data_IF_491284790551
#
_entry.id   IF_491284790551
#
_cell.length_a   1.000
_cell.length_b   1.000
_cell.length_c   1.000
_cell.angle_alpha   90.00
_cell.angle_beta   90.00
_cell.angle_gamma   90.00
#
_symmetry.space_group_name_H-M   'P 1'
#
loop_
_entity.id
_entity.type
_entity.pdbx_description
1 polymer ?
#
# COMPACT_ATOMS: atom_id res chain seq x y z
N UNK A 1 -11.54 1.14 38.59
CA UNK A 1 -12.17 2.30 38.05
C UNK A 1 -12.26 3.37 38.74
N UNK A 2 -11.58 4.68 38.99
CA UNK A 2 -12.18 5.23 39.45
C UNK A 2 -12.92 6.75 39.50
N UNK A 3 -13.80 7.69 39.68
CA UNK A 3 -14.34 8.73 39.37
C UNK A 3 -13.61 9.53 39.15
N UNK A 4 -13.46 10.54 38.08
CA UNK A 4 -13.26 11.68 37.85
C UNK A 4 -13.27 12.47 38.76
N UNK A 5 -12.40 13.05 38.93
CA UNK A 5 -13.00 14.57 40.03
C UNK A 5 -12.52 15.87 39.66
N UNK A 6 -13.20 17.15 39.62
CA UNK A 6 -13.19 18.39 39.48
C UNK A 6 -11.98 18.46 40.15
N UNK A 7 -11.84 19.77 39.67
CA UNK A 7 -10.62 20.44 40.98
C UNK A 7 -11.21 21.40 42.42
N UNK A 8 -11.81 20.60 42.70
CA UNK A 8 -13.16 20.70 44.08
C UNK A 8 -13.21 19.18 44.60
N UNK A 9 -12.72 18.37 44.11
CA UNK A 9 -13.03 16.96 44.38
C UNK A 9 -14.42 16.21 44.19
N UNK A 10 -15.51 16.97 43.60
CA UNK A 10 -16.41 16.39 43.39
C UNK A 10 -16.35 15.15 41.61
N UNK A 11 -17.13 14.70 42.00
CA UNK A 11 -16.85 13.33 40.87
C UNK A 11 -17.69 14.45 39.76
N UNK A 12 -17.36 14.56 38.28
CA UNK A 12 -17.60 14.97 37.17
C UNK A 12 -18.73 14.40 36.42
N UNK A 13 -19.34 14.88 36.18
CA UNK A 13 -20.62 14.07 35.73
C UNK A 13 -20.42 14.82 33.90
N UNK A 14 -21.03 13.66 33.34
CA UNK A 14 -21.55 13.85 31.94
C UNK A 14 -22.39 14.71 31.37
N UNK A 15 -23.08 14.98 30.41
CA UNK A 15 -23.83 15.68 29.67
C UNK A 15 -25.55 14.27 29.95
N UNK A 16 -25.33 12.91 29.91
CA UNK A 16 -26.22 12.42 30.24
C UNK A 16 -26.36 12.12 31.78
N UNK A 17 -25.84 12.78 32.71
CA UNK A 17 -25.78 12.59 33.92
C UNK A 17 -24.83 11.50 35.01
N UNK A 18 -24.67 10.80 34.09
CA UNK A 18 -23.75 9.73 34.73
C UNK A 18 -22.49 10.07 35.06
N UNK A 19 -21.59 9.28 36.09
CA UNK A 19 -20.47 9.76 36.86
C UNK A 19 -19.55 9.33 35.65
N UNK A 20 -18.31 10.15 34.72
CA UNK A 20 -17.20 10.04 34.14
C UNK A 20 -16.52 9.35 35.22
N UNK A 21 -15.71 8.04 34.37
CA UNK A 21 -14.59 7.25 35.21
C UNK A 21 -13.23 7.83 34.72
N UNK A 22 -12.23 7.62 35.15
CA UNK A 22 -11.07 8.26 34.72
C UNK A 22 -10.79 6.59 34.50
N UNK A 23 -10.62 6.23 33.05
CA UNK A 23 -9.82 5.03 32.62
C UNK A 23 -8.30 5.19 32.76
N UNK A 24 -7.51 6.40 33.05
CA UNK A 24 -6.39 6.47 32.96
C UNK A 24 -5.94 6.64 31.39
N UNK A 25 -4.72 7.03 31.12
CA UNK A 25 -4.22 6.66 29.87
C UNK A 25 -4.51 5.35 29.15
N UNK A 26 -4.52 5.36 27.75
CA UNK A 26 -5.27 3.99 27.05
C UNK A 26 -3.88 3.60 27.12
N UNK A 27 -3.59 2.39 26.72
CA UNK A 27 -2.07 1.19 26.74
C UNK A 27 -1.48 2.24 25.62
N UNK A 28 -2.12 2.52 24.25
CA UNK A 28 -1.41 2.87 23.37
C UNK A 28 -0.36 4.03 24.25
N UNK A 29 -1.23 5.20 24.83
CA UNK A 29 -1.13 6.59 25.23
C UNK A 29 0.21 5.91 25.97
N UNK A 30 -0.02 5.08 27.06
CA UNK A 30 1.16 4.82 27.65
C UNK A 30 2.51 4.45 27.41
N UNK A 31 2.01 3.24 26.07
CA UNK A 31 3.31 2.88 25.59
C UNK A 31 4.15 4.02 24.65
N UNK A 32 3.34 4.91 24.45
CA UNK A 32 4.09 6.26 23.44
C UNK A 32 4.78 7.15 23.99
N UNK A 33 4.13 7.26 26.18
CA UNK A 33 4.89 8.22 26.57
C UNK A 33 6.29 7.40 27.47
N UNK A 34 5.73 5.98 27.36
CA UNK A 34 7.01 5.34 28.11
C UNK A 34 8.42 4.85 27.19
N UNK A 35 7.71 4.94 25.80
CA UNK A 35 8.64 4.76 24.75
C UNK A 35 9.83 6.04 24.59
N UNK A 36 9.07 6.74 24.35
CA UNK A 36 9.42 8.46 24.13
C UNK A 36 10.36 8.88 25.45
N UNK A 37 9.97 8.61 26.15
CA UNK A 37 10.69 9.14 27.85
C UNK A 37 11.95 8.59 27.55
N UNK A 38 12.27 7.27 27.79
CA UNK A 38 12.86 6.48 27.63
C UNK A 38 13.99 6.57 26.42
N UNK A 39 13.38 6.51 25.12
CA UNK A 39 14.41 7.01 24.04
C UNK A 39 15.02 8.27 24.14
N UNK A 40 14.34 9.52 24.89
CA UNK A 40 15.10 11.04 25.08
C UNK A 40 16.05 10.74 25.76
N UNK A 41 15.56 10.17 27.62
CA UNK A 41 17.06 9.81 28.34
C UNK A 41 18.33 8.97 27.25
N UNK A 42 17.87 7.68 27.13
CA UNK A 42 18.86 6.83 26.26
C UNK A 42 19.77 7.90 25.38
N UNK A 43 19.06 8.62 23.95
CA UNK A 43 19.58 9.61 23.55
C UNK A 43 20.30 10.91 23.72
N UNK A 44 20.03 10.97 25.30
CA UNK A 44 20.73 12.38 25.88
C UNK A 44 22.41 11.85 27.17
N UNK A 45 22.05 9.94 27.52
CA UNK A 45 23.19 10.00 27.06
C UNK A 45 24.20 9.66 26.58
N UNK A 46 23.83 9.02 25.17
CA UNK A 46 24.48 8.49 24.49
C UNK A 46 24.56 9.94 23.20
N UNK A 47 25.29 10.67 23.31
CA UNK A 47 25.29 11.54 22.19
C UNK A 47 25.98 10.86 21.36
N UNK A 48 27.29 10.41 21.40
CA UNK A 48 27.55 9.92 20.20
C UNK A 48 26.65 9.41 19.41
N UNK A 49 25.81 8.53 19.52
CA UNK A 49 24.44 8.02 18.14
C UNK A 49 23.94 9.16 17.80
N UNK A 50 23.73 10.04 18.41
CA UNK A 50 22.67 11.52 17.80
C UNK A 50 23.47 11.73 15.78
N UNK A 51 24.85 12.23 16.10
CA UNK A 51 25.08 12.24 14.88
C UNK A 51 24.88 11.05 13.21
N UNK A 52 24.82 9.51 13.52
CA UNK A 52 24.69 8.78 13.24
C UNK A 52 23.48 8.30 12.72
N UNK A 53 22.72 8.76 13.65
CA UNK A 53 21.05 8.89 13.30
C UNK A 53 20.90 9.72 12.46
N UNK A 54 21.50 10.90 12.90
CA UNK A 54 20.89 11.83 11.91
C UNK A 54 21.06 11.96 10.56
N UNK A 55 22.91 10.89 9.88
CA UNK A 55 22.87 11.00 8.73
C UNK A 55 22.02 9.32 8.11
N UNK A 56 21.35 8.71 9.11
CA UNK A 56 20.88 7.94 8.15
C UNK A 56 19.53 8.61 8.25
N UNK A 57 18.80 9.20 8.62
CA UNK A 57 17.85 9.71 8.43
C UNK A 57 17.67 10.89 7.66
N UNK A 58 18.69 11.64 7.09
CA UNK A 58 18.92 12.45 6.06
C UNK A 58 18.99 11.72 4.36
N UNK A 59 20.17 10.59 5.01
CA UNK A 59 20.06 9.71 3.75
C UNK A 59 18.79 8.91 2.91
N UNK A 60 17.79 8.60 4.11
CA UNK A 60 16.93 7.57 3.99
C UNK A 60 15.49 8.83 3.51
N UNK A 61 16.06 10.18 3.70
CA UNK A 61 14.68 11.43 3.11
C UNK A 61 15.11 11.23 1.85
N UNK A 62 16.25 11.81 1.57
CA UNK A 62 17.23 11.78 0.70
C UNK A 62 16.73 10.62 -0.63
N UNK A 63 16.83 9.69 0.03
CA UNK A 63 16.69 8.27 -1.40
C UNK A 63 14.72 8.39 -1.34
N UNK A 64 13.84 8.59 -0.28
CA UNK A 64 12.52 8.64 -0.43
C UNK A 64 12.11 9.71 -1.83
N UNK A 65 13.04 10.51 -1.35
CA UNK A 65 12.86 12.12 -2.31
C UNK A 65 13.00 11.61 -3.68
N UNK A 66 14.14 10.78 -3.88
CA UNK A 66 14.59 10.52 -5.54
C UNK A 66 13.54 9.57 -5.75
N UNK A 67 13.18 8.79 -5.25
CA UNK A 67 12.18 7.54 -5.74
C UNK A 67 10.59 8.30 -5.92
N UNK A 68 10.41 8.84 -5.21
CA UNK A 68 9.00 9.56 -5.39
C UNK A 68 9.15 10.66 -6.59
N UNK A 69 10.31 11.16 -6.87
CA UNK A 69 10.57 11.81 -7.80
C UNK A 69 10.44 11.17 -9.31
N UNK A 70 11.15 9.78 -9.60
CA UNK A 70 11.31 9.01 -10.18
C UNK A 70 10.00 8.47 -10.59
N UNK A 71 9.16 7.68 -9.54
CA UNK A 71 7.85 7.86 -9.72
C UNK A 71 6.84 8.09 -10.20
N UNK A 72 6.98 9.74 -10.23
CA UNK A 72 6.76 10.78 -10.83
C UNK A 72 6.33 11.14 -12.22
N UNK A 73 8.09 10.93 -12.78
CA UNK A 73 8.13 11.02 -13.97
C UNK A 73 7.96 9.95 -14.71
N UNK A 74 7.56 8.54 -14.09
CA UNK A 74 6.98 7.20 -14.79
C UNK A 74 5.99 7.32 -14.87
N UNK A 75 5.24 8.03 -13.44
CA UNK A 75 3.65 7.70 -13.81
C UNK A 75 3.21 8.86 -15.13
N UNK A 76 3.61 9.71 -15.01
CA UNK A 76 3.31 10.79 -16.55
C UNK A 76 3.66 10.56 -17.50
N UNK A 77 5.29 9.71 -17.84
CA UNK A 77 5.45 8.89 -19.05
C UNK A 77 4.08 7.45 -19.00
N UNK A 78 4.21 6.94 -18.32
CA UNK A 78 2.93 6.00 -18.29
C UNK A 78 1.06 6.40 -18.65
N UNK A 79 0.85 7.38 -17.77
CA UNK A 79 -0.72 8.12 -18.66
C UNK A 79 -0.45 8.19 -20.02
N UNK A 80 0.96 8.93 -20.67
CA UNK A 80 0.50 9.18 -22.14
C UNK A 80 1.44 7.86 -23.06
N UNK A 81 1.39 6.88 -22.52
CA UNK A 81 1.70 6.05 -23.14
C UNK A 81 0.32 5.05 -23.06
N UNK A 82 -0.95 5.21 -23.17
CA UNK A 82 -1.71 4.82 -23.16
C UNK A 82 -1.72 3.02 -22.59
N UNK A 83 -1.23 2.68 -21.71
CA UNK A 83 -0.91 2.03 -21.21
C UNK A 83 -1.91 0.83 -21.27
N UNK A 84 -3.03 0.67 -21.69
CA UNK A 84 -4.24 -0.18 -21.92
C UNK A 84 -4.09 -1.06 -23.42
N UNK A 85 -3.29 -0.76 -23.91
CA UNK A 85 -3.96 -1.47 -25.22
C UNK A 85 -2.98 -2.98 -25.58
N UNK A 86 -1.54 -2.92 -25.14
CA UNK A 86 -1.27 -4.35 -25.36
C UNK A 86 -0.85 -5.12 -24.06
N UNK A 87 -0.68 -4.85 -22.91
CA UNK A 87 -0.55 -5.74 -21.65
C UNK A 87 -1.48 -5.60 -20.91
N UNK A 88 -2.88 -5.05 -20.43
CA UNK A 88 -3.61 -5.47 -19.71
C UNK A 88 -4.85 -5.20 -20.83
N UNK A 89 -5.35 -6.72 -20.65
CA UNK A 89 -7.35 -6.85 -21.39
C UNK A 89 -7.69 -7.27 -19.86
N UNK A 90 -8.10 -5.64 -19.78
CA UNK A 90 -9.09 -5.03 -18.62
C UNK A 90 -10.64 -5.93 -18.18
N UNK A 91 -10.79 -6.15 -17.24
CA UNK A 91 -12.41 -6.02 -17.07
C UNK A 91 -13.23 -5.39 -16.89
N UNK A 92 -14.56 -5.54 -17.32
CA UNK A 92 -15.58 -4.42 -16.69
C UNK A 92 -15.91 -3.54 -15.45
N UNK A 93 -15.69 -4.83 -14.12
CA UNK A 93 -15.78 -4.38 -12.94
C UNK A 93 -14.95 -4.65 -12.22
N UNK A 94 -14.29 -3.71 -11.35
CA UNK A 94 -13.37 -3.61 -10.24
C UNK A 94 -13.37 -3.35 -8.81
N UNK A 95 -12.84 -4.02 -7.99
CA UNK A 95 -12.87 -4.23 -6.60
C UNK A 95 -13.25 -2.78 -6.15
N UNK A 96 -12.31 -1.55 -6.57
CA UNK A 96 -12.25 -0.21 -5.95
C UNK A 96 -13.40 0.43 -6.72
N UNK A 97 -14.66 -0.31 -7.60
CA UNK A 97 -15.69 0.88 -8.25
C UNK A 97 -16.68 1.00 -7.76
N UNK A 98 -17.85 2.35 -7.35
CA UNK A 98 -18.85 2.00 -6.77
C UNK A 98 -19.94 1.52 -7.82
N UNK A 99 -19.95 0.09 -7.49
CA UNK A 99 -20.47 -0.43 -8.04
C UNK A 99 -22.82 -0.33 -7.83
N UNK A 100 -23.67 -0.62 -8.52
CA UNK A 100 -25.08 -1.22 -7.89
C UNK A 100 -25.26 -2.16 -7.32
N UNK A 101 -25.68 -2.51 -6.58
CA UNK A 101 -26.20 -3.31 -5.66
C UNK A 101 -25.99 -4.72 -5.95
N UNK A 102 -26.60 -5.26 -7.60
CA UNK A 102 -26.79 -6.07 -8.25
C UNK A 102 -25.12 -6.55 -9.22
N UNK A 103 -24.45 -5.86 -8.58
CA UNK A 103 -22.73 -5.81 -9.47
C UNK A 103 -21.39 -5.43 -8.51
N UNK A 104 -21.96 -5.56 -7.14
CA UNK A 104 -21.22 -5.60 -6.10
C UNK A 104 -19.91 -6.72 -6.07
N UNK A 105 -21.21 -7.98 -6.27
CA UNK A 105 -20.64 -9.51 -6.09
C UNK A 105 -19.28 -9.50 -7.49
N UNK A 106 -19.66 -8.51 -8.64
CA UNK A 106 -18.65 -9.01 -9.39
C UNK A 106 -17.44 -8.40 -9.57
N UNK A 107 -17.95 -7.29 -8.21
CA UNK A 107 -16.44 -6.47 -8.27
C UNK A 107 -15.89 -7.40 -6.95
N UNK A 108 -16.34 -7.80 -5.66
CA UNK A 108 -15.54 -8.75 -5.20
C UNK A 108 -15.41 -9.91 -5.65
N UNK A 109 -15.46 -10.15 -6.59
CA UNK A 109 -15.07 -11.77 -7.11
C UNK A 109 -13.90 -10.77 -8.64
N UNK A 110 -13.68 -10.03 -8.25
CA UNK A 110 -12.65 -9.20 -9.55
C UNK A 110 -11.30 -9.41 -9.67
N UNK A 111 -10.75 -10.08 -10.18
CA UNK A 111 -9.19 -11.18 -10.66
C UNK A 111 -8.69 -10.57 -11.65
N UNK A 112 -7.25 -10.43 -11.68
CA UNK A 112 -6.06 -10.31 -12.57
C UNK A 112 -5.25 -11.10 -12.26
N UNK A 113 -5.16 -11.86 -13.68
CA UNK A 113 -4.03 -13.23 -14.13
C UNK A 113 -3.47 -12.40 -14.68
N UNK A 114 -1.78 -12.81 -13.57
CA UNK A 114 -0.34 -12.07 -14.28
C UNK A 114 0.73 -13.22 -14.81
N UNK A 115 0.77 -12.79 -15.94
CA UNK A 115 1.02 -14.41 -17.19
C UNK A 115 2.44 -14.02 -17.89
N UNK A 116 3.10 -14.73 -17.49
CA UNK A 116 4.93 -15.13 -18.33
C UNK A 116 4.43 -14.60 -19.78
N UNK A 117 4.44 -13.57 -21.16
CA UNK A 117 4.43 -14.10 -22.02
C UNK A 117 2.63 -13.62 -22.42
N UNK A 118 2.99 -13.33 -24.12
CA UNK A 118 1.65 -13.15 -24.98
C UNK A 118 0.76 -14.72 -25.22
N UNK A 119 1.73 -15.90 -24.85
CA UNK A 119 1.00 -16.67 -25.15
C UNK A 119 0.17 -17.58 -24.44
N UNK A 120 0.48 -17.42 -23.22
CA UNK A 120 -0.21 -17.97 -22.06
C UNK A 120 -1.31 -16.75 -21.78
N UNK A 121 -1.00 -15.27 -21.65
CA UNK A 121 -1.85 -14.32 -21.64
C UNK A 121 -3.12 -14.77 -22.47
N UNK A 122 -2.99 -14.86 -24.11
CA UNK A 122 -3.50 -15.24 -24.81
C UNK A 122 -4.63 -16.13 -24.83
N UNK A 123 -4.91 -17.19 -24.23
CA UNK A 123 -4.94 -18.52 -23.89
C UNK A 123 -6.25 -18.17 -22.66
N UNK A 124 -5.68 -17.90 -21.25
CA UNK A 124 -6.72 -17.41 -20.70
C UNK A 124 -7.77 -16.27 -20.85
N UNK A 125 -6.75 -15.25 -21.89
CA UNK A 125 -8.21 -14.06 -22.73
C UNK A 125 -9.07 -14.36 -23.22
N UNK A 126 -8.98 -15.73 -24.33
CA UNK A 126 -9.85 -16.36 -24.51
C UNK A 126 -11.06 -16.83 -23.71
N UNK A 127 -10.56 -17.56 -22.00
CA UNK A 127 -11.88 -18.28 -21.81
C UNK A 127 -12.09 -17.55 -20.76
N UNK A 128 -11.51 -16.51 -20.17
CA UNK A 128 -11.77 -15.55 -19.09
C UNK A 128 -13.73 -15.11 -19.21
N UNK A 129 -14.08 -14.60 -17.65
CA UNK A 129 -14.87 -14.04 -17.51
C UNK A 129 -14.22 -12.28 -18.00
N UNK A 130 -15.11 -12.11 -18.62
CA UNK A 130 -14.27 -10.45 -18.62
C UNK A 130 -15.08 -9.23 -17.85
N UNK A 131 -16.35 -9.52 -17.65
CA UNK A 131 -17.18 -9.06 -16.40
C UNK A 131 -15.74 -8.50 -14.97
N UNK A 132 -15.55 -9.87 -15.04
CA UNK A 132 -14.51 -10.01 -13.72
C UNK A 132 -13.07 -10.04 -13.27
N UNK A 133 -12.72 -10.65 -15.03
CA UNK A 133 -11.21 -11.09 -14.93
C UNK A 133 -10.64 -10.67 -16.10
N UNK A 134 -9.29 -10.05 -15.73
CA UNK A 134 -8.40 -8.92 -16.15
C UNK A 134 -7.08 -10.17 -16.46
N UNK A 135 -6.54 -10.14 -17.24
CA UNK A 135 -4.98 -10.48 -17.85
C UNK A 135 -3.88 -9.74 -17.96
N UNK A 136 -2.93 -9.44 -17.40
CA UNK A 136 -1.72 -8.97 -17.80
C UNK A 136 -0.47 -9.88 -18.10
N UNK A 137 0.22 -9.12 -19.17
CA UNK A 137 1.27 -10.01 -19.60
C UNK A 137 2.36 -8.77 -19.55
N UNK A 138 3.13 -10.10 -18.78
CA UNK A 138 4.94 -9.45 -18.16
C UNK A 138 5.27 -9.85 -19.75
N UNK A 139 6.55 -8.85 -19.88
CA UNK A 139 7.17 -9.09 -21.16
C UNK A 139 8.89 -9.65 -20.78
N UNK A 140 8.93 -10.84 -21.15
CA UNK A 140 10.16 -11.41 -20.53
C UNK A 140 10.68 -11.95 -18.71
N UNK A 141 11.82 -12.25 -18.74
CA UNK A 141 11.76 -12.27 -17.03
C UNK A 141 11.94 -11.02 -16.29
N UNK A 142 11.01 -11.38 -15.63
CA UNK A 142 11.07 -9.77 -14.52
C UNK A 142 12.19 -10.25 -13.79
N UNK A 143 12.68 -8.64 -13.62
CA UNK A 143 13.65 -8.54 -12.70
C UNK A 143 13.48 -9.00 -11.08
N UNK A 144 14.67 -9.78 -10.60
CA UNK A 144 14.73 -10.61 -9.20
C UNK A 144 14.71 -9.14 -8.17
N UNK A 145 13.75 -8.30 -7.68
CA UNK A 145 13.14 -7.56 -6.88
C UNK A 145 14.35 -7.58 -5.69
N UNK A 146 15.03 -8.35 -5.21
CA UNK A 146 15.18 -8.82 -4.13
C UNK A 146 16.79 -8.61 -4.21
N UNK A 147 17.05 -8.77 -5.17
CA UNK A 147 18.74 -7.92 -5.10
C UNK A 147 18.91 -7.05 -5.40
N UNK A 148 17.67 -6.13 -5.78
CA UNK A 148 17.88 -4.95 -6.12
C UNK A 148 17.42 -3.74 -5.30
N UNK A 149 17.99 -2.79 -5.91
CA UNK A 149 18.08 -1.20 -5.12
C UNK A 149 16.47 -0.78 -5.55
N UNK A 150 16.20 -0.13 -4.01
CA UNK A 150 14.88 0.34 -4.45
C UNK A 150 14.68 1.58 -5.28
N UNK A 151 15.73 1.82 -6.06
CA UNK A 151 15.82 2.66 -7.07
C UNK A 151 15.89 1.88 -8.40
N UNK A 152 16.12 1.09 -8.56
CA UNK A 152 16.31 0.51 -9.71
C UNK A 152 14.95 -0.12 -10.23
N UNK A 153 14.19 -1.02 -9.08
CA UNK A 153 12.57 -1.29 -9.02
C UNK A 153 12.03 -0.13 -9.45
N UNK A 154 12.01 0.80 -8.91
CA UNK A 154 11.23 2.58 -9.20
C UNK A 154 11.57 2.37 -10.53
N UNK A 155 12.52 2.56 -11.17
CA UNK A 155 12.93 2.59 -12.59
C UNK A 155 12.36 2.02 -13.88
N UNK A 156 12.10 0.39 -13.19
CA UNK A 156 11.96 -1.04 -14.13
C UNK A 156 10.25 -0.30 -14.78
N UNK A 157 9.92 -0.14 -16.16
CA UNK A 157 8.90 0.25 -16.80
C UNK A 157 7.99 -1.08 -16.59
N UNK A 158 8.05 -2.30 -16.74
CA UNK A 158 7.04 -3.42 -16.30
C UNK A 158 6.47 -3.09 -15.12
N UNK A 159 7.22 -3.18 -14.05
CA UNK A 159 6.89 -2.62 -12.62
C UNK A 159 6.09 -1.85 -12.60
N UNK A 160 6.66 -0.63 -13.49
CA UNK A 160 5.52 0.58 -13.21
C UNK A 160 4.32 0.25 -13.86
N UNK A 161 4.05 -0.35 -15.02
CA UNK A 161 2.43 -0.69 -15.78
C UNK A 161 1.81 -1.71 -15.30
N UNK A 162 2.63 -2.53 -13.98
CA UNK A 162 1.78 -3.23 -13.13
C UNK A 162 1.18 -3.10 -12.01
N UNK A 163 1.95 -1.72 -11.52
CA UNK A 163 1.30 -0.76 -10.51
C UNK A 163 0.78 -0.26 -11.08
N UNK A 164 0.53 0.47 -12.21
CA UNK A 164 -0.56 1.06 -12.77
C UNK A 164 -1.84 0.12 -13.08
N UNK A 165 -1.79 -0.82 -13.48
CA UNK A 165 -2.39 -1.50 -13.75
C UNK A 165 -3.88 -2.09 -12.64
N UNK A 166 -2.53 -2.51 -11.57
CA UNK A 166 -3.26 -2.89 -10.41
C UNK A 166 -4.71 -1.86 -9.33
N UNK A 167 -3.89 -0.25 -10.13
CA UNK A 167 -4.13 0.93 -9.21
C UNK A 167 -3.72 1.92 -7.79
N UNK A 168 -2.76 0.69 -7.40
CA UNK A 168 -1.70 0.73 -6.60
C UNK A 168 -0.83 2.21 -5.93
N UNK A 169 -0.57 2.95 -6.98
CA UNK A 169 0.09 3.77 -7.18
C UNK A 169 -0.05 4.78 -5.82
N UNK A 170 -1.16 4.85 -5.19
CA UNK A 170 -0.46 6.27 -4.05
C UNK A 170 -0.89 5.39 -3.23
N UNK A 171 -2.01 5.18 -3.18
CA UNK A 171 -2.68 3.77 -1.89
C UNK A 171 -3.50 2.40 -2.25
N UNK A 172 -3.13 1.32 -1.37
CA UNK A 172 -3.89 0.13 -1.48
C UNK A 172 -5.58 0.27 -1.57
N UNK A 173 -5.82 1.64 -0.96
CA UNK A 173 -7.43 1.95 -0.93
C UNK A 173 -8.40 1.71 -2.32
N UNK A 174 -6.84 2.25 -3.26
CA UNK A 174 -7.51 1.99 -4.66
C UNK A 174 -7.11 0.88 -5.77
N UNK A 175 -6.77 0.00 -4.74
CA UNK A 175 -6.62 -1.67 -5.46
C UNK A 175 -7.65 -1.55 -6.32
N UNK A 176 -7.67 -2.40 -7.64
CA UNK A 176 -8.69 -2.50 -8.93
C UNK A 176 -8.85 -3.95 -8.92
N UNK A 177 -8.06 -5.00 -8.28
CA UNK A 177 -8.52 -7.02 -8.43
C UNK A 177 -8.83 -7.04 -6.71
N UNK A 178 -9.53 -7.74 -6.25
CA UNK A 178 -9.40 -8.28 -5.15
C UNK A 178 -8.54 -9.44 -4.88
N UNK A 179 -8.49 -9.94 -6.20
CA UNK A 179 -7.69 -11.27 -6.78
C UNK A 179 -6.62 -10.89 -7.45
N UNK A 180 -5.26 -10.97 -6.85
CA UNK A 180 -4.01 -11.50 -7.68
C UNK A 180 -3.97 -12.98 -8.22
N UNK A 181 -3.64 -13.33 -9.35
CA UNK A 181 -3.20 -14.75 -9.62
C UNK A 181 -2.00 -14.61 -10.35
N UNK A 182 -0.47 -15.48 -9.97
CA UNK A 182 0.55 -15.69 -11.11
C UNK A 182 0.00 -16.59 -11.22
N UNK A 183 0.07 -16.27 -12.55
CA UNK A 183 0.31 -17.55 -13.40
C UNK A 183 1.53 -17.86 -14.35
N UNK A 184 2.55 -18.46 -14.11
CA UNK A 184 3.26 -18.76 -14.51
C UNK A 184 4.19 -20.08 -14.70
N UNK A 185 4.71 -20.49 -15.96
CA UNK A 185 5.17 -22.16 -16.13
C UNK A 185 5.47 -23.08 -15.21
N UNK A 186 5.92 -24.17 -15.12
CA UNK A 186 6.12 -24.69 -13.77
C UNK A 186 7.42 -24.76 -14.66
N UNK A 187 8.73 -24.30 -13.89
CA UNK A 187 10.13 -24.61 -13.96
C UNK A 187 10.22 -25.74 -13.76
N UNK A 188 11.03 -26.72 -14.29
CA UNK A 188 11.54 -27.98 -13.59
C UNK A 188 12.68 -27.75 -12.88
#
# INVERSE_FOLDING_TARGET
>A
EKPMKDENGKDVKGEDGAIVIDRGPTIRTFVNDFVSRNLDNYLRMHKEIVPVLEEKIKASKQEREEISGIQKKTREKTKRANVYNKKLRDCRYHYCDKLAKDKVEEGEKSSIFITEGDSASGTITKVRNANNQAVFSLRGKPINCYKESRRRVAENEELNLLVAALGVEEDLKNLRYNNIIVATDADD
#
